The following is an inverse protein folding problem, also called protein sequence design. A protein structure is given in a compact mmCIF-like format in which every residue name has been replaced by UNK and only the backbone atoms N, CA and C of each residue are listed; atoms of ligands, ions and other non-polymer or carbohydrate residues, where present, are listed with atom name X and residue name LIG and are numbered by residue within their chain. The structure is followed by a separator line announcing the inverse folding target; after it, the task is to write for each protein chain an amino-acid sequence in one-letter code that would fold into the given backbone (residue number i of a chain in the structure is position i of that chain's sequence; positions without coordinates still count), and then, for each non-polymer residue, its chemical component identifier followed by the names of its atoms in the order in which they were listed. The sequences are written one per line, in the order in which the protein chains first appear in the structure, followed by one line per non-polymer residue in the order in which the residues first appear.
data_IF_983112974299
#
_entry.id   IF_983112974299
#
_cell.length_a   1.000
_cell.length_b   1.000
_cell.length_c   1.000
_cell.angle_alpha   90.00
_cell.angle_beta   90.00
_cell.angle_gamma   90.00
#
_symmetry.space_group_name_H-M   'P 1'
#
loop_
_entity.id
_entity.type
_entity.pdbx_description
1 polymer ?
#
# COMPACT_ATOMS: atom_id res chain seq x y z
N UNK A 1 56.85 1.30 -2.09
CA UNK A 1 57.41 2.61 -1.88
C UNK A 1 57.21 3.77 -3.15
N UNK A 2 56.05 4.41 -2.08
CA UNK A 2 55.68 5.66 -3.34
C UNK A 2 54.73 6.11 -2.46
N UNK A 3 55.06 7.08 -1.47
CA UNK A 3 53.83 8.07 -0.72
C UNK A 3 53.31 9.15 -1.87
N UNK A 4 52.18 9.41 -1.95
CA UNK A 4 52.34 11.13 -2.35
C UNK A 4 51.13 11.46 -1.21
N UNK A 5 51.52 12.41 -0.24
CA UNK A 5 50.55 13.51 0.09
C UNK A 5 50.33 14.48 -0.61
N UNK A 6 48.74 15.32 0.28
CA UNK A 6 48.53 16.50 0.75
C UNK A 6 48.01 16.74 -0.79
N UNK A 7 46.53 17.21 -0.33
CA UNK A 7 46.14 18.70 -0.34
C UNK A 7 44.60 19.14 0.11
N UNK A 8 44.77 19.54 1.40
CA UNK A 8 43.95 19.93 2.29
C UNK A 8 43.35 21.51 1.54
N UNK A 9 42.60 21.96 0.82
CA UNK A 9 41.97 23.43 0.51
C UNK A 9 40.97 23.61 1.38
N UNK A 10 41.06 23.98 2.14
CA UNK A 10 39.77 25.23 2.98
C UNK A 10 39.69 26.26 2.67
N UNK A 11 38.22 26.42 1.91
CA UNK A 11 37.58 27.54 1.44
C UNK A 11 36.65 27.94 2.40
N UNK A 12 36.81 28.78 3.26
CA UNK A 12 35.70 29.79 4.31
C UNK A 12 35.69 31.04 3.69
N UNK A 13 34.28 31.23 3.42
CA UNK A 13 34.17 32.52 2.39
C UNK A 13 32.55 32.76 3.28
N UNK A 14 32.83 33.83 4.28
CA UNK A 14 32.11 34.11 5.29
C UNK A 14 31.01 35.29 3.95
N UNK A 15 29.57 35.54 4.35
CA UNK A 15 29.16 36.35 3.46
C UNK A 15 28.13 37.00 5.11
N UNK A 16 28.25 38.56 4.78
CA UNK A 16 28.02 39.56 6.01
C UNK A 16 26.82 40.18 5.65
N UNK A 17 25.93 40.55 6.98
CA UNK A 17 24.63 40.93 7.36
C UNK A 17 24.36 41.83 6.34
N UNK A 18 23.23 42.01 5.88
CA UNK A 18 22.69 43.45 5.40
C UNK A 18 20.95 43.29 6.42
N UNK A 19 20.59 43.59 7.44
CA UNK A 19 19.51 44.32 7.88
C UNK A 19 19.02 45.65 6.95
N UNK A 20 18.26 45.38 6.56
CA UNK A 20 17.05 47.08 6.01
C UNK A 20 15.34 46.31 6.77
N UNK A 21 14.94 47.41 7.29
CA UNK A 21 13.90 46.85 8.19
C UNK A 21 12.68 47.94 7.24
N UNK A 22 11.26 47.72 7.15
CA UNK A 22 10.36 48.93 7.20
C UNK A 22 9.14 48.11 7.59
N UNK A 23 8.92 48.74 8.94
CA UNK A 23 7.64 49.14 9.52
C UNK A 23 6.40 49.51 8.50
N UNK A 24 5.13 48.84 8.14
CA UNK A 24 4.08 49.60 8.45
C UNK A 24 3.02 48.92 9.04
N UNK A 25 2.70 49.52 10.52
CA UNK A 25 1.45 49.87 10.96
C UNK A 25 0.22 50.13 9.87
N UNK A 26 -1.24 49.85 10.29
CA UNK A 26 -2.14 50.48 9.96
C UNK A 26 -3.13 49.68 10.72
N UNK A 27 -3.34 49.69 12.05
CA UNK A 27 -4.79 50.71 12.42
C UNK A 27 -6.09 49.60 12.36
N UNK A 28 -6.71 49.07 12.70
CA UNK A 28 -8.05 49.13 13.58
C UNK A 28 -8.96 49.84 13.30
N UNK A 29 -10.60 49.04 13.54
CA UNK A 29 -11.46 49.35 14.17
C UNK A 29 -11.96 48.23 14.20
N UNK A 30 -13.01 47.58 15.27
CA UNK A 30 -14.12 48.40 15.78
C UNK A 30 -15.29 47.67 15.50
N UNK A 31 -16.34 47.26 15.46
CA UNK A 31 -17.46 47.19 16.94
C UNK A 31 -18.64 45.62 15.99
N UNK A 32 -18.65 44.97 16.85
CA UNK A 32 -19.67 44.72 17.90
C UNK A 32 -20.64 44.42 17.82
N UNK A 33 -21.75 43.63 17.91
CA UNK A 33 -23.25 43.25 17.99
C UNK A 33 -23.31 42.22 17.90
N UNK A 34 -23.51 41.31 19.58
CA UNK A 34 -24.43 41.28 20.17
C UNK A 34 -25.60 40.68 19.69
N UNK A 35 -26.16 39.40 20.92
CA UNK A 35 -27.14 39.40 21.61
C UNK A 35 -28.19 37.88 20.67
N UNK A 36 -28.21 37.18 20.97
CA UNK A 36 -28.83 35.95 22.10
C UNK A 36 -30.34 35.26 21.94
N UNK A 37 -30.08 34.64 22.55
CA UNK A 37 -31.43 33.48 22.92
C UNK A 37 -31.81 32.58 22.46
N UNK A 38 -31.79 31.03 22.96
CA UNK A 38 -32.02 30.55 23.90
C UNK A 38 -33.75 29.95 23.15
N UNK A 39 -33.86 28.43 22.94
CA UNK A 39 -35.02 28.14 23.31
C UNK A 39 -34.85 26.35 23.72
N UNK A 40 -34.75 26.09 24.66
CA UNK A 40 -34.65 24.62 24.91
C UNK A 40 -36.12 23.60 24.20
N UNK A 41 -36.24 22.48 23.43
CA UNK A 41 -37.10 21.92 23.53
C UNK A 41 -37.18 20.18 23.95
N UNK A 42 -37.15 19.56 25.18
CA UNK A 42 -37.14 18.06 25.44
C UNK A 42 -38.29 17.50 24.65
N UNK A 43 -38.25 16.43 24.01
CA UNK A 43 -39.02 15.51 24.13
C UNK A 43 -38.37 14.28 23.80
N UNK A 44 -38.62 13.42 25.61
CA UNK A 44 -38.40 12.19 25.54
C UNK A 44 -39.58 10.99 24.95
N UNK A 45 -39.42 9.86 24.28
CA UNK A 45 -40.92 9.48 24.44
C UNK A 45 -40.13 7.90 24.14
N UNK A 46 -40.22 7.39 25.16
CA UNK A 46 -39.50 5.50 25.71
C UNK A 46 -40.87 5.18 24.86
N UNK A 47 -40.88 4.03 23.93
CA UNK A 47 -41.65 2.66 23.96
C UNK A 47 -40.49 1.55 24.26
N UNK A 48 -41.27 1.26 24.73
CA UNK A 48 -40.65 -1.03 25.15
C UNK A 48 -41.17 -1.75 24.08
N UNK A 49 -40.20 -2.74 24.22
CA UNK A 49 -40.76 -4.14 24.53
C UNK A 49 -41.63 -4.82 23.57
N UNK A 50 -41.12 -5.50 22.34
CA UNK A 50 -41.78 -7.03 22.40
C UNK A 50 -40.34 -8.50 22.16
N UNK A 51 -40.14 -8.91 22.93
CA UNK A 51 -39.52 -10.41 23.24
C UNK A 51 -40.15 -11.32 21.66
N UNK A 52 -40.03 -12.37 21.40
CA UNK A 52 -40.47 -13.19 20.83
C UNK A 52 -38.81 -14.42 20.48
N UNK A 53 -38.65 -15.09 21.35
CA UNK A 53 -37.73 -16.50 21.08
C UNK A 53 -38.46 -17.11 20.04
N UNK A 54 -37.54 -17.82 19.11
CA UNK A 54 -38.05 -19.15 18.83
C UNK A 54 -37.26 -19.93 18.19
N UNK A 55 -36.35 -21.14 18.78
CA UNK A 55 -35.64 -21.95 18.87
C UNK A 55 -35.85 -23.08 17.65
N UNK A 56 -35.32 -23.78 17.15
CA UNK A 56 -35.44 -25.14 16.25
C UNK A 56 -34.53 -25.16 15.27
N UNK A 57 -34.53 -26.05 14.48
CA UNK A 57 -33.61 -27.19 14.80
C UNK A 57 -32.69 -27.81 13.79
N UNK A 58 -31.75 -28.30 14.12
CA UNK A 58 -30.61 -29.31 13.26
C UNK A 58 -31.04 -30.10 11.95
N UNK A 59 -30.46 -29.95 10.63
CA UNK A 59 -30.59 -30.85 9.76
C UNK A 59 -28.96 -31.18 9.40
N UNK A 60 -28.19 -32.10 9.28
CA UNK A 60 -27.00 -32.12 9.16
C UNK A 60 -27.39 -33.37 7.40
N UNK A 61 -26.70 -33.01 6.43
CA UNK A 61 -26.26 -33.95 5.51
C UNK A 61 -25.19 -33.48 4.68
N UNK A 62 -24.53 -34.41 5.07
CA UNK A 62 -23.24 -35.17 4.44
C UNK A 62 -23.41 -34.98 3.28
N UNK A 63 -22.50 -35.30 1.69
CA UNK A 63 -22.02 -35.72 0.91
C UNK A 63 -21.39 -35.40 -0.11
N UNK A 64 -20.15 -34.89 -0.81
CA UNK A 64 -19.86 -35.04 -2.00
C UNK A 64 -18.47 -34.50 -2.16
N UNK A 65 -17.52 -35.23 -1.58
CA UNK A 65 -16.25 -35.04 -2.43
C UNK A 65 -16.28 -35.43 -3.56
N UNK A 66 -15.46 -34.55 -4.33
CA UNK A 66 -15.24 -34.55 -5.52
C UNK A 66 -13.68 -33.86 -5.44
N UNK A 67 -12.59 -35.23 -5.79
CA UNK A 67 -11.64 -35.29 -6.16
C UNK A 67 -11.85 -34.58 -7.48
N UNK A 68 -11.51 -33.72 -8.11
CA UNK A 68 -11.25 -33.54 -9.41
C UNK A 68 -9.56 -33.29 -9.44
N UNK A 69 -8.71 -34.59 -10.00
CA UNK A 69 -7.47 -34.87 -10.01
C UNK A 69 -6.99 -33.22 -11.18
N UNK A 70 -6.43 -32.52 -10.43
CA UNK A 70 -5.62 -31.50 -11.89
C UNK A 70 -4.32 -32.49 -12.03
N UNK A 71 -4.21 -32.72 -13.25
CA UNK A 71 -3.15 -33.27 -13.89
C UNK A 71 -2.06 -32.02 -13.39
N UNK A 72 -1.15 -32.61 -13.11
CA UNK A 72 0.18 -31.82 -13.42
C UNK A 72 0.78 -31.96 -14.59
N UNK A 73 0.33 -30.95 -15.66
CA UNK A 73 1.49 -30.44 -16.52
C UNK A 73 2.46 -29.92 -16.16
N UNK A 74 3.71 -30.34 -15.67
CA UNK A 74 5.09 -30.17 -15.10
C UNK A 74 5.79 -29.65 -16.45
N UNK A 75 5.87 -27.93 -16.59
CA UNK A 75 6.85 -26.98 -16.64
C UNK A 75 7.28 -26.45 -15.62
N UNK A 76 8.82 -26.64 -15.45
CA UNK A 76 9.43 -26.22 -14.13
C UNK A 76 9.54 -24.52 -14.00
N UNK A 77 8.13 -24.31 -13.45
CA UNK A 77 7.95 -22.76 -13.30
C UNK A 77 7.56 -23.06 -11.34
N UNK A 78 8.48 -22.95 -10.27
CA UNK A 78 8.23 -22.43 -9.16
C UNK A 78 6.90 -22.29 -8.69
N UNK A 79 6.59 -22.67 -7.53
CA UNK A 79 5.34 -21.78 -7.11
C UNK A 79 5.14 -20.78 -7.08
N UNK A 80 4.43 -19.62 -7.93
CA UNK A 80 3.83 -18.43 -7.63
C UNK A 80 2.61 -17.95 -6.79
N UNK A 81 3.54 -17.01 -6.10
CA UNK A 81 2.73 -15.60 -5.18
C UNK A 81 2.20 -14.61 -6.05
N UNK A 82 1.19 -14.10 -6.09
CA UNK A 82 0.94 -12.85 -6.58
C UNK A 82 0.43 -12.09 -5.43
N UNK A 83 1.42 -11.53 -4.59
CA UNK A 83 0.86 -10.33 -3.60
C UNK A 83 0.63 -9.01 -3.98
N UNK A 84 -0.58 -8.23 -3.78
CA UNK A 84 -0.98 -7.22 -4.25
C UNK A 84 -1.69 -6.28 -3.33
N UNK A 85 -1.20 -4.97 -3.30
CA UNK A 85 -1.93 -4.03 -2.53
C UNK A 85 -2.90 -3.21 -3.59
N UNK A 86 -4.23 -3.03 -3.17
CA UNK A 86 -4.88 -2.20 -4.36
C UNK A 86 -6.33 -1.34 -3.79
N UNK A 87 -5.80 -0.12 -3.79
CA UNK A 87 -7.09 0.81 -3.53
C UNK A 87 -8.29 0.85 -4.40
N UNK A 88 -7.98 1.05 -5.46
CA UNK A 88 -8.93 2.03 -6.45
C UNK A 88 -8.99 0.52 -7.60
N UNK A 89 -8.89 -0.64 -7.54
CA UNK A 89 -8.65 -1.64 -8.28
C UNK A 89 -7.66 -1.97 -9.55
N UNK A 90 -6.96 -1.12 -9.47
CA UNK A 90 -6.31 -1.15 -10.61
C UNK A 90 -4.96 -1.80 -10.42
N UNK A 91 -4.53 -1.96 -9.33
CA UNK A 91 -3.54 -2.84 -9.04
C UNK A 91 -4.12 -4.43 -9.01
N UNK A 92 -4.90 -4.49 -8.69
CA UNK A 92 -6.13 -5.84 -8.41
C UNK A 92 -6.22 -6.51 -9.84
N UNK A 93 -6.52 -5.54 -10.50
CA UNK A 93 -6.71 -5.87 -11.95
C UNK A 93 -5.20 -6.30 -12.77
N UNK A 94 -4.15 -5.62 -12.96
CA UNK A 94 -2.77 -6.23 -13.51
C UNK A 94 -2.74 -7.55 -12.18
N UNK A 95 -2.62 -7.92 -11.13
CA UNK A 95 -2.32 -8.85 -10.21
C UNK A 95 -2.96 -10.56 -10.99
N UNK A 96 -4.65 -10.11 -11.97
CA UNK A 96 -5.63 -10.92 -12.41
C UNK A 96 -5.08 -11.02 -13.47
N UNK A 97 -4.71 -10.17 -14.03
CA UNK A 97 -3.82 -10.50 -15.79
C UNK A 97 -2.78 -11.25 -15.62
N UNK A 98 -1.62 -10.97 -14.53
CA UNK A 98 -0.60 -11.59 -14.40
C UNK A 98 -1.04 -13.12 -14.15
N UNK A 99 -2.04 -13.37 -13.07
CA UNK A 99 -2.24 -14.91 -12.51
C UNK A 99 -2.70 -15.26 -13.93
N UNK A 100 -3.82 -15.00 -15.08
CA UNK A 100 -4.40 -15.66 -15.72
C UNK A 100 -2.94 -16.01 -16.97
N UNK A 101 -1.70 -15.16 -17.15
CA UNK A 101 -0.71 -15.85 -18.10
C UNK A 101 0.30 -16.41 -17.29
N UNK A 102 0.66 -16.43 -15.90
CA UNK A 102 1.35 -17.19 -15.61
C UNK A 102 0.89 -18.45 -14.18
N UNK A 103 -0.23 -17.97 -13.76
CA UNK A 103 -0.66 -19.05 -13.06
C UNK A 103 -0.46 -18.59 -11.46
N UNK A 104 -0.75 -18.98 -10.56
CA UNK A 104 -0.22 -18.86 -9.60
C UNK A 104 -1.62 -18.65 -8.34
N UNK A 105 -1.09 -18.03 -7.47
CA UNK A 105 -2.26 -18.06 -6.21
C UNK A 105 -2.24 -16.09 -5.96
N UNK A 106 -3.42 -15.49 -5.69
CA UNK A 106 -3.46 -14.37 -5.48
C UNK A 106 -3.39 -13.89 -4.42
N UNK A 107 -2.32 -12.65 -3.82
CA UNK A 107 -2.74 -12.76 -2.33
C UNK A 107 -3.27 -10.82 -1.99
N UNK A 108 -4.02 -10.61 -1.62
CA UNK A 108 -4.43 -9.45 -1.30
C UNK A 108 -3.97 -9.13 0.06
N UNK A 109 -2.63 -7.76 -0.09
CA UNK A 109 -1.95 -7.10 1.01
C UNK A 109 -3.15 -6.45 1.34
N UNK A 110 -4.09 -6.27 2.55
CA UNK A 110 -4.51 -5.99 3.01
C UNK A 110 -4.18 -5.16 4.63
N UNK A 111 -4.35 -3.89 4.91
CA UNK A 111 -4.50 -3.65 6.43
C UNK A 111 -5.64 -4.22 7.57
N UNK A 112 -5.57 -4.43 8.86
CA UNK A 112 -6.12 -4.94 9.54
C UNK A 112 -7.37 -3.79 9.49
N UNK A 113 -7.31 -1.98 9.29
CA UNK A 113 -7.69 -1.31 9.12
C UNK A 113 -8.40 -0.67 7.67
N UNK A 114 -9.25 -0.67 6.76
CA UNK A 114 -9.35 -0.50 5.62
C UNK A 114 -8.58 0.89 5.50
N UNK A 115 -8.18 1.25 4.60
CA UNK A 115 -8.05 2.66 4.11
C UNK A 115 -9.30 3.37 3.95
N UNK A 116 -9.39 4.31 3.94
CA UNK A 116 -10.79 5.98 3.76
C UNK A 116 -11.04 5.45 2.41
N UNK A 117 -12.40 5.87 1.73
CA UNK A 117 -12.44 5.62 0.46
C UNK A 117 -12.48 7.18 -0.05
N UNK A 118 -12.54 8.44 0.91
CA UNK A 118 -12.15 9.53 0.49
C UNK A 118 -10.71 10.04 0.20
N UNK A 119 -10.55 10.31 -1.12
CA UNK A 119 -9.58 10.48 -1.78
C UNK A 119 -8.45 11.33 -1.09
N UNK A 120 -8.83 12.53 -0.67
CA UNK A 120 -8.44 13.87 0.02
C UNK A 120 -7.12 13.47 1.49
N UNK A 121 -8.94 12.57 2.22
CA UNK A 121 -7.99 12.33 3.50
C UNK A 121 -7.07 10.99 3.12
N UNK A 122 -7.07 10.42 1.93
CA UNK A 122 -6.54 8.84 2.02
C UNK A 122 -5.04 9.61 1.83
N UNK A 123 -4.81 10.77 1.05
CA UNK A 123 -3.64 11.52 0.48
C UNK A 123 -2.83 11.49 1.88
N UNK A 124 -3.62 12.30 3.16
CA UNK A 124 -3.16 12.74 3.84
C UNK A 124 -2.32 11.51 5.15
N UNK A 125 -3.53 10.85 5.04
CA UNK A 125 -2.67 9.43 5.92
C UNK A 125 -1.32 8.77 5.20
N UNK A 126 -1.64 8.57 3.69
CA UNK A 126 -0.44 8.05 3.00
C UNK A 126 0.96 9.06 3.02
N UNK A 127 0.56 10.43 3.23
CA UNK A 127 1.75 10.77 3.46
C UNK A 127 2.42 11.04 4.80
N UNK A 128 1.46 10.32 5.90
CA UNK A 128 1.75 10.64 7.39
C UNK A 128 2.76 9.18 7.39
N UNK A 129 2.26 8.03 6.79
CA UNK A 129 2.24 6.81 7.27
C UNK A 129 4.30 6.69 6.89
N UNK A 130 3.80 7.74 5.31
CA UNK A 130 5.38 7.83 5.07
C UNK A 130 6.64 8.37 5.79
N UNK A 131 5.65 9.20 6.09
CA UNK A 131 6.69 10.25 6.93
C UNK A 131 7.22 9.57 8.22
N UNK A 132 6.14 8.74 9.29
CA UNK A 132 6.58 8.08 10.00
C UNK A 132 7.26 6.56 10.00
N UNK A 133 7.10 6.17 8.75
CA UNK A 133 7.83 4.75 8.43
C UNK A 133 6.82 3.72 8.90
N UNK A 134 5.40 4.26 8.72
CA UNK A 134 4.49 3.48 9.40
C UNK A 134 4.48 1.83 9.16
N UNK A 135 4.11 0.72 9.74
CA UNK A 135 3.93 -0.33 9.64
C UNK A 135 2.56 -0.33 9.96
N UNK A 136 1.50 -0.55 9.04
CA UNK A 136 0.40 -1.35 9.43
C UNK A 136 -0.11 -1.87 9.30
N UNK A 137 -0.97 -3.16 10.34
CA UNK A 137 -1.45 -4.41 10.54
C UNK A 137 -1.73 -5.17 9.46
N UNK A 138 -1.38 -6.46 9.00
CA UNK A 138 -2.46 -6.88 7.48
C UNK A 138 -3.48 -7.63 8.76
N UNK A 139 -4.47 -7.53 7.64
CA UNK A 139 -5.56 -8.47 8.15
C UNK A 139 -5.30 -10.24 7.74
N UNK A 140 -4.55 -10.40 7.06
CA UNK A 140 -4.36 -11.80 6.99
C UNK A 140 -2.63 -12.15 6.48
N UNK A 141 -1.77 -13.21 6.32
CA UNK A 141 -1.28 -13.87 6.55
C UNK A 141 -0.85 -14.63 5.50
N UNK A 142 0.18 -15.15 4.72
CA UNK A 142 0.42 -15.43 3.47
C UNK A 142 0.48 -17.18 4.16
N UNK A 143 -0.66 -18.11 3.99
CA UNK A 143 -0.31 -19.38 4.09
C UNK A 143 0.89 -20.31 3.67
N UNK A 144 1.63 -21.34 3.77
CA UNK A 144 2.74 -21.97 3.16
C UNK A 144 3.89 -20.95 2.52
N UNK A 145 4.00 -19.78 3.09
CA UNK A 145 4.92 -18.61 2.52
C UNK A 145 6.27 -19.49 2.15
N UNK A 146 6.38 -20.92 2.48
CA UNK A 146 7.79 -21.21 2.17
C UNK A 146 7.43 -22.11 0.91
N UNK A 147 6.57 -22.61 0.62
CA UNK A 147 6.30 -23.50 -0.57
C UNK A 147 6.20 -22.16 -2.12
N UNK A 148 6.44 -20.89 -2.13
CA UNK A 148 6.67 -20.17 -3.30
C UNK A 148 7.67 -19.81 -3.08
N UNK A 149 8.35 -19.98 -4.78
CA UNK A 149 9.97 -19.81 -5.18
C UNK A 149 9.90 -18.51 -5.90
N UNK A 150 8.71 -17.55 -6.45
CA UNK A 150 8.67 -16.63 -7.20
C UNK A 150 7.35 -15.99 -6.31
N UNK A 151 7.87 -14.52 -5.98
CA UNK A 151 6.53 -13.47 -5.63
C UNK A 151 6.65 -12.53 -6.38
N UNK A 152 5.35 -12.42 -7.00
CA UNK A 152 5.10 -11.01 -7.83
C UNK A 152 4.75 -9.88 -6.73
N UNK A 153 5.07 -8.52 -6.58
CA UNK A 153 4.50 -7.71 -5.30
C UNK A 153 3.87 -6.64 -6.36
N UNK A 154 2.61 -6.52 -5.94
CA UNK A 154 1.86 -5.32 -6.83
C UNK A 154 1.45 -4.10 -5.60
N UNK A 155 1.58 -3.36 -6.08
CA UNK A 155 0.85 -1.87 -5.61
C UNK A 155 0.66 -0.30 -6.45
N UNK A 156 0.25 0.47 -6.30
CA UNK A 156 -0.02 1.77 -6.34
C UNK A 156 1.09 2.67 -6.02
N UNK A 157 1.42 3.25 -6.65
CA UNK A 157 2.32 4.44 -6.31
C UNK A 157 1.95 5.53 -5.48
N UNK A 158 2.11 5.73 -4.03
CA UNK A 158 1.58 6.63 -3.28
C UNK A 158 3.01 7.51 -3.16
N UNK A 159 2.89 8.79 -3.59
CA UNK A 159 4.02 10.16 -3.21
C UNK A 159 5.22 9.53 -3.37
N UNK A 160 5.58 8.91 -5.00
CA UNK A 160 6.35 8.28 -5.51
C UNK A 160 7.28 7.59 -4.53
N UNK A 161 6.31 6.21 -3.75
CA UNK A 161 6.50 5.34 -3.34
C UNK A 161 5.73 4.19 -2.95
N UNK A 162 5.83 2.87 -2.40
CA UNK A 162 5.15 1.70 -1.99
C UNK A 162 3.99 2.41 -0.84
N UNK A 163 2.50 1.88 -0.81
CA UNK A 163 2.33 2.02 0.07
C UNK A 163 2.61 1.55 1.89
N UNK A 164 2.50 1.84 2.79
CA UNK A 164 3.06 1.79 3.97
C UNK A 164 3.01 -0.28 4.33
N UNK A 165 1.49 -0.49 3.95
CA UNK A 165 1.33 -1.52 4.01
C UNK A 165 2.08 -2.78 3.24
N UNK A 166 2.02 -2.26 1.83
CA UNK A 166 3.11 -3.25 1.36
C UNK A 166 4.85 -3.69 2.02
N UNK A 167 5.30 -2.65 2.61
CA UNK A 167 6.12 -2.76 3.48
C UNK A 167 6.10 -3.52 4.56
N UNK A 168 5.27 -3.25 5.52
CA UNK A 168 4.55 -4.53 6.71
C UNK A 168 4.63 -6.15 5.87
N UNK A 169 4.12 -6.10 4.83
CA UNK A 169 3.92 -7.49 4.28
C UNK A 169 5.70 -8.15 4.13
N UNK A 170 6.24 -7.10 3.17
CA UNK A 170 8.01 -7.25 2.77
C UNK A 170 8.70 -8.00 4.18
N UNK A 171 8.90 -7.11 5.31
CA UNK A 171 9.03 -7.71 6.39
C UNK A 171 9.00 -8.33 7.27
N UNK A 172 7.06 -9.19 6.68
CA UNK A 172 6.69 -10.39 7.57
C UNK A 172 6.88 -11.49 7.69
N UNK A 173 8.02 -11.72 6.27
CA UNK A 173 8.56 -13.03 5.70
C UNK A 173 10.27 -12.86 5.64
N UNK A 174 10.39 -13.86 5.52
CA UNK A 174 12.05 -14.34 4.99
C UNK A 174 11.93 -14.78 2.84
N UNK A 175 12.02 -13.76 2.76
CA UNK A 175 12.85 -13.92 0.85
C UNK A 175 13.47 -14.49 0.30
N UNK A 176 14.47 -14.97 1.48
CA UNK A 176 15.93 -15.82 1.18
C UNK A 176 15.48 -17.00 0.57
N UNK A 177 16.51 -16.38 -1.53
CA UNK A 177 16.36 -17.85 -2.39
C UNK A 177 14.94 -17.45 -3.28
N UNK A 178 13.63 -17.05 -2.81
CA UNK A 178 12.73 -16.82 -3.69
C UNK A 178 13.37 -15.37 -4.66
N UNK A 179 12.75 -15.64 -6.05
CA UNK A 179 12.37 -14.05 -6.38
C UNK A 179 11.18 -13.28 -6.30
N UNK A 180 11.43 -11.98 -6.39
CA UNK A 180 10.55 -11.20 -6.27
C UNK A 180 10.96 -10.17 -7.70
N UNK A 181 9.48 -10.20 -8.33
CA UNK A 181 8.91 -9.25 -9.62
C UNK A 181 8.53 -8.00 -9.09
N UNK A 182 8.69 -6.94 -8.58
CA UNK A 182 7.58 -5.74 -8.54
C UNK A 182 6.81 -5.45 -9.50
N UNK A 183 5.57 -4.73 -9.15
CA UNK A 183 4.90 -3.92 -10.49
C UNK A 183 3.89 -3.00 -9.84
N UNK A 184 3.94 -2.19 -10.52
CA UNK A 184 3.05 -0.80 -10.05
C UNK A 184 2.31 -0.49 -11.13
N UNK A 185 1.34 0.20 -10.43
CA UNK A 185 -0.05 1.17 -10.97
C UNK A 185 0.47 3.19 -10.48
N UNK A 186 0.24 3.34 -11.27
CA UNK A 186 0.45 5.01 -11.31
C UNK A 186 0.10 5.98 -12.31
N UNK A 187 -0.57 7.25 -11.94
CA UNK A 187 -0.95 8.06 -12.75
C UNK A 187 0.21 8.64 -14.05
N UNK A 188 1.36 8.18 -13.98
CA UNK A 188 2.70 8.95 -14.40
C UNK A 188 3.78 7.79 -14.91
N UNK A 189 3.25 6.76 -14.52
CA UNK A 189 4.56 5.44 -14.52
C UNK A 189 5.36 5.37 -13.46
N UNK A 190 6.24 4.33 -13.74
CA UNK A 190 8.04 4.35 -12.97
C UNK A 190 7.38 4.09 -11.00
N UNK A 191 8.23 3.17 -10.56
CA UNK A 191 8.56 2.84 -9.53
C UNK A 191 8.68 3.98 -8.20
N UNK A 192 9.29 5.63 -8.55
CA UNK A 192 9.52 6.74 -7.76
C UNK A 192 11.12 5.78 -6.82
N UNK A 193 10.90 6.30 -5.67
CA UNK A 193 11.67 5.42 -5.03
C UNK A 193 11.35 3.96 -4.29
N UNK A 194 10.62 3.45 -4.45
CA UNK A 194 9.79 2.05 -3.68
C UNK A 194 10.42 1.21 -3.97
N UNK A 195 11.63 0.87 -5.52
CA UNK A 195 12.56 -0.44 -5.58
C UNK A 195 13.58 -0.25 -4.27
N UNK A 196 14.17 0.72 -3.99
CA UNK A 196 15.17 0.92 -2.97
C UNK A 196 14.70 0.41 -1.66
N UNK A 197 13.21 0.69 -1.34
CA UNK A 197 12.69 1.04 -0.12
C UNK A 197 12.04 -1.10 -0.13
N UNK A 198 11.55 -1.79 -1.26
CA UNK A 198 11.44 -3.40 -1.52
C UNK A 198 12.76 -4.30 -1.74
N UNK A 199 13.74 -3.70 -1.76
CA UNK A 199 15.43 -4.18 -1.58
C UNK A 199 16.07 -4.48 -0.62
N UNK A 200 15.24 -3.37 0.43
CA UNK A 200 15.82 -3.38 1.78
C UNK A 200 14.92 -3.87 3.00
N UNK A 201 13.38 -4.26 2.51
CA UNK A 201 12.55 -4.78 3.22
C UNK A 201 12.39 -6.31 3.03
N UNK A 202 12.70 -6.76 1.78
CA UNK A 202 12.60 -8.14 1.33
C UNK A 202 13.98 -8.99 1.64
N UNK A 203 14.98 -8.45 2.48
CA UNK A 203 16.44 -8.75 2.79
C UNK A 203 16.43 -10.34 2.02
N UNK A 204 17.15 -10.56 1.05
CA UNK A 204 17.61 -11.84 0.83
C UNK A 204 16.73 -12.19 -0.62
N UNK A 205 15.59 -11.36 -0.70
CA UNK A 205 15.25 -11.74 -2.20
C UNK A 205 16.12 -11.38 -3.21
N UNK A 206 16.22 -12.41 -4.66
CA UNK A 206 16.66 -11.79 -5.85
C UNK A 206 15.42 -11.15 -6.51
N UNK A 207 15.86 -9.51 -6.60
CA UNK A 207 14.95 -8.60 -7.06
C UNK A 207 14.97 -9.17 -8.54
N UNK A 208 14.11 -9.54 -9.49
CA UNK A 208 14.19 -9.32 -10.99
C UNK A 208 13.42 -8.03 -11.55
N UNK A 209 13.93 -7.55 -12.96
CA UNK A 209 13.37 -6.78 -13.54
C UNK A 209 11.48 -6.34 -13.59
N UNK A 210 11.42 -5.62 -12.97
CA UNK A 210 9.84 -5.28 -12.96
C UNK A 210 9.15 -4.52 -13.80
N UNK A 211 7.80 -4.17 -13.42
CA UNK A 211 7.01 -3.27 -14.59
C UNK A 211 6.00 -2.04 -13.98
N UNK A 212 5.65 -1.38 -14.64
CA UNK A 212 5.13 -0.17 -14.45
C UNK A 212 3.44 -0.12 -15.54
N UNK A 213 2.79 0.29 -14.79
CA UNK A 213 1.26 0.23 -15.84
C UNK A 213 1.28 1.52 -15.37
N UNK A 214 0.41 2.74 -16.29
CA UNK A 214 0.11 3.74 -16.06
C UNK A 214 -1.76 3.55 -16.17
N UNK A 215 -2.34 4.73 -14.57
CA UNK A 215 -4.01 3.64 -14.42
C UNK A 215 -4.69 4.01 -15.74
N UNK A 216 -4.40 4.82 -16.87
CA UNK A 216 -5.15 4.68 -18.24
C UNK A 216 -5.51 3.91 -18.59
N UNK A 217 -3.85 2.85 -18.88
CA UNK A 217 -3.38 1.95 -19.93
C UNK A 217 -4.23 0.18 -18.77
N UNK A 218 -4.29 0.62 -17.82
CA UNK A 218 -4.62 -0.95 -16.97
C UNK A 218 -5.56 -1.71 -18.14
N UNK A 219 -6.04 -1.91 -18.59
CA UNK A 219 -7.54 -2.37 -19.44
C UNK A 219 -6.61 -3.20 -20.65
N UNK A 220 -5.40 -2.09 -20.99
CA UNK A 220 -4.73 -2.62 -22.12
C UNK A 220 -3.72 -3.05 -21.80
N UNK A 221 -2.75 -3.19 -20.30
CA UNK A 221 -1.94 -3.92 -19.84
C UNK A 221 -0.81 -5.17 -19.94
N UNK A 222 -2.40 -5.99 -20.97
CA UNK A 222 -1.94 -7.62 -21.10
C UNK A 222 -0.84 -7.67 -22.01
N UNK A 223 -0.35 -6.58 -22.90
CA UNK A 223 0.61 -6.81 -23.85
C UNK A 223 1.90 -6.60 -22.70
N UNK A 224 1.66 -5.61 -21.58
CA UNK A 224 2.91 -5.29 -20.68
C UNK A 224 3.33 -6.46 -20.33
N UNK A 225 2.43 -7.39 -19.37
CA UNK A 225 2.66 -8.41 -18.45
C UNK A 225 3.35 -9.88 -18.98
N UNK A 226 2.84 -9.68 -20.79
CA UNK A 226 3.50 -10.78 -21.41
C UNK A 226 4.48 -10.62 -22.12
N UNK A 227 5.15 -9.68 -21.94
CA UNK A 227 6.39 -8.98 -22.43
C UNK A 227 7.68 -9.57 -21.51
#
# INVERSE_FOLDING_TARGET
MKKIAGIVLLCMMGFTLAACGQTQESTASSEAGSSAAAETVSRQETVEETVAETAAEAAAAETGASESGAEETGSGTGNILIAYFSWSGNTEAVAGMIQEEVGGDLFEIAPAEPYTEDYDTLLEIAQTEQQEEARPELAARVENWDSYDVVFVGFPNWWSDAPMAVYTFLESYDFTGKSLIPFNTSASGGFGRSLSGIEESAAGAEILEGFTVTSDQVEGAREDVSA
#
